data_IF_397863536669
#
_entry.id   IF_397863536669
#
_cell.length_a   1.000
_cell.length_b   1.000
_cell.length_c   1.000
_cell.angle_alpha   90.00
_cell.angle_beta   90.00
_cell.angle_gamma   90.00
#
_symmetry.space_group_name_H-M   'P 1'
#
loop_
_entity.id
_entity.type
_entity.pdbx_description
1 polymer ?
#
# COMPACT_ATOMS: atom_id res chain seq x y z
N UNK A 1 -15.40 -26.46 -13.40
CA UNK A 1 -14.39 -25.41 -14.16
C UNK A 1 -12.81 -26.22 -13.80
N UNK A 2 -12.01 -26.56 -15.45
CA UNK A 2 -10.91 -26.85 -15.25
C UNK A 2 -10.11 -26.30 -14.48
N UNK A 3 -9.32 -26.24 -13.45
CA UNK A 3 -7.84 -25.24 -13.36
C UNK A 3 -6.57 -25.52 -14.19
N UNK A 4 -6.16 -24.06 -14.48
CA UNK A 4 -5.34 -23.86 -15.43
C UNK A 4 -4.53 -22.94 -15.07
N UNK A 5 -2.96 -23.35 -15.16
CA UNK A 5 -1.66 -22.99 -14.57
C UNK A 5 -1.47 -21.60 -15.41
N UNK A 6 -0.90 -20.54 -15.05
CA UNK A 6 -0.21 -19.61 -15.75
C UNK A 6 1.24 -19.40 -15.09
N UNK A 7 2.26 -19.33 -16.03
CA UNK A 7 3.37 -19.01 -14.97
C UNK A 7 3.95 -18.13 -15.91
N UNK A 8 4.76 -17.33 -15.32
CA UNK A 8 5.47 -16.05 -15.65
C UNK A 8 7.12 -16.29 -15.66
N UNK A 9 7.83 -15.96 -16.77
CA UNK A 9 8.92 -15.92 -16.81
C UNK A 9 9.79 -14.81 -15.48
N UNK A 10 11.00 -15.40 -15.14
CA UNK A 10 11.29 -14.44 -14.40
C UNK A 10 11.82 -12.83 -14.63
N UNK A 11 12.09 -12.97 -15.90
CA UNK A 11 12.23 -11.14 -16.50
C UNK A 11 10.52 -10.57 -16.39
N UNK A 12 9.91 -11.25 -16.18
CA UNK A 12 8.43 -10.80 -16.43
C UNK A 12 8.37 -10.02 -15.03
N UNK A 13 8.80 -10.64 -13.68
CA UNK A 13 8.72 -9.94 -12.12
C UNK A 13 8.22 -8.91 -12.70
N UNK A 14 7.43 -7.83 -11.58
CA UNK A 14 7.15 -6.92 -11.52
C UNK A 14 8.07 -5.94 -10.94
N UNK A 15 9.33 -5.25 -10.99
CA UNK A 15 10.56 -4.18 -10.26
C UNK A 15 9.58 -3.26 -9.47
N UNK A 16 8.35 -3.02 -9.36
CA UNK A 16 7.86 -1.40 -8.48
C UNK A 16 6.68 -2.39 -7.86
N UNK A 17 6.83 -1.55 -6.94
CA UNK A 17 5.20 -1.51 -5.95
C UNK A 17 4.34 -0.46 -6.68
N UNK A 18 2.92 -1.01 -6.51
CA UNK A 18 2.47 0.13 -6.72
C UNK A 18 1.18 0.69 -5.99
N UNK A 19 1.29 1.81 -5.16
CA UNK A 19 1.22 2.42 -4.28
C UNK A 19 -0.33 2.92 -4.74
N UNK A 20 -1.86 2.17 -4.13
CA UNK A 20 -2.85 2.61 -4.43
C UNK A 20 -3.43 3.63 -3.88
N UNK A 21 -2.96 4.42 -2.54
CA UNK A 21 -3.37 5.64 -1.83
C UNK A 21 -2.93 6.99 -2.75
N UNK A 22 -2.32 6.53 -4.19
CA UNK A 22 -2.32 7.68 -4.42
C UNK A 22 -3.74 8.13 -5.56
N UNK A 23 -4.47 6.84 -5.80
CA UNK A 23 -5.89 6.87 -6.64
C UNK A 23 -6.84 6.44 -5.69
N UNK A 24 -6.88 6.76 -4.81
CA UNK A 24 -7.91 7.29 -3.77
C UNK A 24 -8.91 8.59 -3.64
N UNK A 25 -9.79 8.22 -4.21
CA UNK A 25 -11.20 9.23 -4.10
C UNK A 25 -10.91 10.17 -3.09
N UNK A 26 -11.02 9.81 -2.48
CA UNK A 26 -10.65 10.83 -1.15
C UNK A 26 -8.94 10.88 -0.40
N UNK A 27 -8.69 11.55 0.21
CA UNK A 27 -7.36 11.11 0.72
C UNK A 27 -7.51 10.40 2.36
N UNK A 28 -6.44 9.47 2.64
CA UNK A 28 -6.89 8.89 3.78
C UNK A 28 -6.58 9.61 5.23
N UNK A 29 -7.40 9.11 6.61
CA UNK A 29 -6.53 10.14 7.55
C UNK A 29 -5.57 9.65 7.65
N UNK A 30 -4.34 10.89 8.37
CA UNK A 30 -3.47 10.38 8.69
C UNK A 30 -3.35 9.71 9.96
N UNK A 31 -2.37 8.63 10.22
CA UNK A 31 -2.30 7.86 11.60
C UNK A 31 -2.38 9.20 12.82
N UNK A 32 -2.95 8.20 13.37
CA UNK A 32 -3.10 8.97 15.05
C UNK A 32 -1.58 7.99 16.33
N UNK A 33 -1.13 9.12 16.74
CA UNK A 33 -0.33 8.83 18.04
C UNK A 33 -0.90 8.04 19.09
N UNK A 34 -0.45 7.28 19.77
CA UNK A 34 -1.01 6.05 20.25
C UNK A 34 -1.71 6.67 21.53
N UNK A 35 -0.46 7.80 22.60
CA UNK A 35 -1.40 8.46 23.44
C UNK A 35 -1.71 9.55 23.87
N UNK A 36 -2.16 10.15 22.24
CA UNK A 36 -2.64 11.46 22.75
C UNK A 36 -3.98 11.59 21.87
N UNK A 37 -3.76 10.81 20.67
CA UNK A 37 -5.22 10.63 19.80
C UNK A 37 -5.08 11.31 18.46
N UNK A 38 -3.92 12.05 18.68
CA UNK A 38 -3.99 13.58 17.37
C UNK A 38 -2.79 12.79 16.10
N UNK A 39 -3.03 13.01 14.87
CA UNK A 39 -2.30 13.27 13.95
C UNK A 39 -0.88 13.43 14.42
N UNK A 40 0.21 11.94 14.20
CA UNK A 40 1.22 12.23 13.70
C UNK A 40 2.30 13.09 13.19
N UNK A 41 2.98 13.87 13.99
CA UNK A 41 3.92 14.58 13.36
C UNK A 41 5.34 13.62 13.27
N UNK A 42 6.96 14.92 12.88
CA UNK A 42 7.98 14.49 12.76
C UNK A 42 8.32 13.80 13.67
N UNK A 43 8.29 14.66 14.99
CA UNK A 43 8.79 13.85 16.70
C UNK A 43 8.23 12.93 16.94
N UNK A 44 7.01 12.24 16.52
CA UNK A 44 6.89 10.79 17.05
C UNK A 44 7.21 9.81 16.45
N UNK A 45 8.58 9.98 15.13
CA UNK A 45 8.94 8.96 14.72
C UNK A 45 10.29 8.77 15.11
#
# INVERSE_FOLDING_TARGET
MEQTKVVLADHEIPRQWYNIQADLPKPMSPPLHPGTGKPVGPGDL
#
